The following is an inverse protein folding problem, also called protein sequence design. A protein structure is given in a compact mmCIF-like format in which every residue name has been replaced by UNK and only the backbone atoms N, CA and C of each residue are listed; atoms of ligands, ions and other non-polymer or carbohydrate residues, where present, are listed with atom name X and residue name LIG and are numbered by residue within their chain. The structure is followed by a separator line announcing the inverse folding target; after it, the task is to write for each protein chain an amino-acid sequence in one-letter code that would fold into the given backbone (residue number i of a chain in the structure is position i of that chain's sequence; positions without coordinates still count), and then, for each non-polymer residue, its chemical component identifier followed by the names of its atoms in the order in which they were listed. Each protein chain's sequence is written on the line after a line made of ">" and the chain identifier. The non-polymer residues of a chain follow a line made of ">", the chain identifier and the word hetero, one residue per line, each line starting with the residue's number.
data_IF_754193788871
#
_entry.id   IF_754193788871
#
_cell.length_a   1.000
_cell.length_b   1.000
_cell.length_c   1.000
_cell.angle_alpha   90.00
_cell.angle_beta   90.00
_cell.angle_gamma   90.00
#
_symmetry.space_group_name_H-M   'P 1'
#
loop_
_entity.id
_entity.type
_entity.pdbx_description
1 polymer ?
#
# COMPACT_ATOMS: atom_id res chain seq x y z
N UNK A 1 15.45 -25.78 -6.46
CA UNK A 1 16.36 -25.15 -6.32
C UNK A 1 16.20 -24.20 -7.16
N UNK A 2 15.73 -23.90 -8.13
CA UNK A 2 15.50 -23.15 -9.33
C UNK A 2 14.96 -21.41 -8.81
N UNK A 3 13.77 -22.05 -7.87
CA UNK A 3 12.42 -20.86 -7.52
C UNK A 3 13.23 -19.97 -5.92
N UNK A 4 14.36 -21.02 -5.68
CA UNK A 4 15.20 -20.11 -4.42
C UNK A 4 15.93 -19.50 -4.90
N UNK A 5 16.56 -19.38 -5.69
CA UNK A 5 17.71 -18.45 -6.46
C UNK A 5 16.88 -17.36 -7.00
N UNK A 6 15.58 -17.68 -7.68
CA UNK A 6 14.91 -16.54 -8.63
C UNK A 6 14.34 -15.51 -7.10
N UNK A 7 13.95 -16.46 -6.70
CA UNK A 7 13.20 -15.42 -5.19
C UNK A 7 14.24 -15.01 -4.16
N UNK A 8 15.47 -15.07 -4.21
CA UNK A 8 16.84 -14.59 -3.40
C UNK A 8 16.95 -13.71 -4.29
N UNK A 9 17.32 -13.48 -5.67
CA UNK A 9 17.86 -12.37 -7.45
C UNK A 9 16.62 -10.99 -6.24
N UNK A 10 15.52 -11.38 -6.63
CA UNK A 10 14.21 -10.50 -6.56
C UNK A 10 14.31 -9.86 -5.26
N UNK A 11 14.39 -10.24 -4.25
CA UNK A 11 14.56 -10.12 -2.53
C UNK A 11 15.60 -9.04 -2.38
N UNK A 12 17.26 -9.32 -3.19
CA UNK A 12 17.87 -8.63 -3.03
C UNK A 12 18.06 -7.39 -3.95
N UNK A 13 17.52 -7.52 -5.00
CA UNK A 13 17.36 -6.25 -6.45
C UNK A 13 16.29 -4.78 -5.61
N UNK A 14 15.00 -5.34 -4.93
CA UNK A 14 13.57 -4.95 -4.35
C UNK A 14 14.56 -4.29 -2.95
N UNK A 15 14.90 -5.17 -2.58
CA UNK A 15 15.86 -4.49 -1.15
C UNK A 15 17.11 -3.46 -1.22
N UNK A 16 17.94 -3.90 -2.43
CA UNK A 16 18.68 -2.15 -2.98
C UNK A 16 18.06 -1.45 -3.25
N UNK A 17 17.48 -1.22 -4.05
CA UNK A 17 16.35 -0.62 -4.85
C UNK A 17 15.42 0.38 -3.43
N UNK A 18 15.54 0.00 -2.56
CA UNK A 18 14.16 0.49 -1.27
C UNK A 18 15.12 1.24 -0.05
N UNK A 19 16.51 0.63 -0.65
CA UNK A 19 17.53 1.61 0.02
C UNK A 19 18.73 2.99 -0.83
N UNK A 20 18.42 2.34 -2.29
CA UNK A 20 18.61 3.86 -3.15
C UNK A 20 18.53 5.16 -2.71
N UNK A 21 17.31 5.41 -2.49
CA UNK A 21 16.78 6.67 -1.48
C UNK A 21 18.00 7.93 -0.65
N UNK A 22 18.42 6.37 0.32
CA UNK A 22 19.23 6.92 1.34
C UNK A 22 20.55 7.62 0.73
N UNK A 23 21.50 7.05 -0.89
CA UNK A 23 22.11 7.99 -1.30
C UNK A 23 22.01 9.21 -1.64
N UNK A 24 20.50 9.39 -2.32
CA UNK A 24 20.17 11.04 -2.67
C UNK A 24 19.98 11.70 -0.91
N UNK A 25 19.34 11.44 -0.46
CA UNK A 25 19.37 11.92 1.10
C UNK A 25 21.09 12.06 1.42
N UNK A 26 21.93 11.48 1.04
CA UNK A 26 23.42 11.71 1.67
C UNK A 26 23.97 12.66 0.55
N UNK A 27 23.84 12.69 -0.09
CA UNK A 27 23.92 13.47 -1.14
C UNK A 27 23.94 15.34 -1.10
N UNK A 28 22.83 15.18 -0.58
CA UNK A 28 21.71 16.25 0.05
C UNK A 28 22.15 16.57 1.47
N UNK A 29 23.11 15.28 1.94
CA UNK A 29 23.10 16.04 3.77
C UNK A 29 22.86 17.12 4.42
N UNK A 30 24.12 17.98 4.09
CA UNK A 30 24.42 19.43 4.38
C UNK A 30 24.05 20.43 3.93
N UNK A 31 22.96 19.95 2.79
CA UNK A 31 21.87 21.14 2.66
C UNK A 31 20.14 20.69 3.59
N UNK A 32 20.32 19.66 4.09
CA UNK A 32 19.20 19.05 4.56
C UNK A 32 18.82 19.72 5.98
N UNK A 33 17.95 19.97 6.65
CA UNK A 33 17.85 20.70 7.75
C UNK A 33 17.90 19.56 9.07
N UNK A 34 18.17 19.52 10.44
CA UNK A 34 18.22 18.62 11.24
C UNK A 34 16.99 17.67 11.50
N UNK A 35 15.84 18.49 11.29
CA UNK A 35 14.29 18.35 11.46
C UNK A 35 13.71 18.20 9.99
N UNK A 36 13.40 17.00 9.40
CA UNK A 36 12.34 16.74 8.14
C UNK A 36 11.36 16.24 8.51
N UNK A 37 10.35 17.06 8.13
CA UNK A 37 8.80 16.83 8.28
C UNK A 37 8.79 15.56 7.32
N UNK A 38 7.92 14.49 8.16
CA UNK A 38 8.06 13.27 7.80
C UNK A 38 6.19 12.88 7.97
N UNK A 39 5.28 13.72 8.29
CA UNK A 39 3.83 13.62 8.55
C UNK A 39 3.68 14.93 7.84
N UNK A 40 2.56 15.04 7.14
CA UNK A 40 1.59 16.34 7.04
C UNK A 40 0.04 16.02 7.17
N UNK A 41 -1.05 17.20 7.44
CA UNK A 41 -2.08 16.87 7.99
C UNK A 41 -2.66 16.95 6.38
N UNK A 42 -4.16 16.87 6.56
CA UNK A 42 -5.14 17.01 5.07
C UNK A 42 -4.59 18.13 4.62
N UNK A 43 -3.73 19.56 5.10
CA UNK A 43 -4.12 20.30 4.40
C UNK A 43 -2.51 20.66 3.24
N UNK A 44 -1.81 19.40 3.99
CA UNK A 44 -0.51 19.15 3.42
C UNK A 44 0.34 20.05 4.03
N UNK A 45 0.23 20.78 5.21
CA UNK A 45 0.79 20.99 6.49
C UNK A 45 1.27 20.42 6.92
N UNK A 46 3.34 20.56 7.27
CA UNK A 46 3.75 19.60 8.68
C UNK A 46 3.66 19.59 9.68
N UNK A 47 3.16 18.70 10.09
CA UNK A 47 2.50 18.50 11.79
C UNK A 47 2.96 17.40 12.40
N UNK A 48 4.53 16.38 11.57
CA UNK A 48 4.98 15.41 12.67
C UNK A 48 6.42 15.71 11.17
N UNK A 49 7.71 15.83 12.42
CA UNK A 49 9.18 15.99 11.99
C UNK A 49 9.61 14.76 13.22
N UNK A 50 10.99 14.53 12.13
CA UNK A 50 11.88 13.40 12.56
C UNK A 50 13.15 14.20 12.09
N UNK A 51 14.28 13.14 13.31
CA UNK A 51 15.46 13.62 12.99
C UNK A 51 15.79 13.11 11.48
N UNK A 52 16.74 14.31 10.77
CA UNK A 52 17.61 13.84 9.49
C UNK A 52 18.02 12.87 9.56
N UNK A 53 18.75 11.47 10.23
CA UNK A 53 18.99 10.54 10.12
C UNK A 53 18.03 9.21 10.02
N UNK A 54 16.77 9.75 11.09
CA UNK A 54 15.60 8.79 10.86
C UNK A 54 14.96 9.01 9.22
N UNK A 55 14.68 10.48 8.55
CA UNK A 55 14.09 10.62 7.62
C UNK A 55 14.69 9.91 6.25
N UNK A 56 16.03 9.75 6.21
CA UNK A 56 17.21 9.78 5.65
C UNK A 56 17.57 8.48 5.26
N UNK A 57 17.51 7.45 6.69
CA UNK A 57 18.57 6.18 6.88
C UNK A 57 17.04 5.61 7.44
N UNK A 58 16.76 5.94 8.37
CA UNK A 58 15.52 4.94 9.03
C UNK A 58 14.36 4.83 8.39
N UNK A 59 13.60 5.25 7.77
CA UNK A 59 12.68 5.44 7.12
C UNK A 59 12.81 4.23 5.73
N UNK A 60 13.88 4.63 4.60
CA UNK A 60 13.91 3.56 3.63
C UNK A 60 14.26 1.95 4.44
N UNK A 61 15.57 2.31 5.80
CA UNK A 61 15.47 0.88 5.84
C UNK A 61 14.22 0.34 6.64
N UNK A 62 13.49 0.53 7.65
CA UNK A 62 12.39 0.09 8.22
C UNK A 62 11.43 -0.74 6.63
N UNK A 63 11.42 0.55 5.80
CA UNK A 63 10.64 0.01 4.32
C UNK A 63 11.54 -1.40 3.71
N UNK A 64 12.76 -1.14 3.64
CA UNK A 64 13.63 -2.68 3.67
C UNK A 64 13.31 -4.10 4.10
N UNK A 65 13.32 -3.80 5.25
CA UNK A 65 12.93 -4.93 6.84
C UNK A 65 11.61 -5.10 5.94
N UNK A 66 10.58 -4.44 6.09
CA UNK A 66 9.19 -4.95 5.68
C UNK A 66 8.87 -5.48 4.34
N UNK A 67 9.74 -5.10 3.14
CA UNK A 67 9.77 -5.45 1.93
C UNK A 67 10.27 -7.13 2.46
N UNK A 68 11.19 -7.43 3.25
CA UNK A 68 11.85 -8.47 3.04
C UNK A 68 10.50 -9.56 3.97
N UNK A 69 10.30 -8.71 4.87
CA UNK A 69 9.19 -10.08 5.80
C UNK A 69 7.85 -10.03 4.78
N UNK A 70 7.50 -9.02 4.01
CA UNK A 70 6.19 -9.06 3.34
C UNK A 70 7.05 -10.12 1.89
N UNK A 71 7.74 -10.22 1.53
CA UNK A 71 8.24 -11.15 0.33
C UNK A 71 8.80 -12.04 0.75
N UNK A 72 9.09 -12.74 2.28
CA UNK A 72 9.26 -13.98 2.69
C UNK A 72 8.43 -14.53 3.28
N UNK A 73 6.91 -13.64 3.81
CA UNK A 73 5.57 -14.61 4.48
C UNK A 73 5.11 -14.66 3.38
N UNK A 74 5.30 -14.06 2.05
CA UNK A 74 3.70 -14.29 0.93
C UNK A 74 4.33 -15.47 0.20
N UNK A 75 5.92 -15.87 0.08
CA UNK A 75 6.51 -17.12 -0.60
C UNK A 75 6.86 -18.21 0.10
N UNK A 76 6.57 -18.10 1.51
CA UNK A 76 6.89 -19.08 2.23
C UNK A 76 4.80 -19.89 2.51
N UNK A 77 3.92 -19.00 2.14
CA UNK A 77 2.22 -19.50 2.30
C UNK A 77 2.04 -20.54 2.06
N UNK A 78 1.81 -21.73 2.57
CA UNK A 78 1.43 -22.83 1.82
C UNK A 78 0.41 -22.69 1.23
N UNK A 79 -0.36 -21.73 1.02
CA UNK A 79 -1.11 -21.41 -0.17
C UNK A 79 -0.52 -20.32 -1.84
N UNK A 80 1.11 -20.75 -1.69
CA UNK A 80 1.50 -19.84 -2.36
C UNK A 80 1.26 -19.98 -3.87
N UNK A 81 0.52 -21.40 -4.32
CA UNK A 81 -0.21 -21.43 -5.55
C UNK A 81 -1.25 -20.83 -5.59
N UNK A 82 -2.02 -20.43 -4.47
CA UNK A 82 -3.31 -19.18 -5.00
C UNK A 82 -3.00 -18.04 -5.31
N UNK A 83 -1.55 -17.39 -5.29
CA UNK A 83 -1.50 -15.78 -5.64
C UNK A 83 -1.24 -15.61 -7.36
N UNK A 84 -1.61 -15.00 -7.83
CA UNK A 84 -0.96 -14.62 -8.82
C UNK A 84 -0.10 -13.92 -9.22
N UNK A 85 1.11 -14.35 -10.10
CA UNK A 85 2.09 -13.69 -10.36
C UNK A 85 2.19 -12.52 -10.60
N UNK A 86 1.44 -12.00 -11.20
CA UNK A 86 1.53 -10.61 -11.33
C UNK A 86 0.82 -9.78 -9.59
N UNK A 87 0.18 -10.40 -8.52
CA UNK A 87 -0.17 -9.91 -7.64
C UNK A 87 1.17 -10.03 -6.88
N UNK A 88 2.10 -11.25 -7.10
CA UNK A 88 3.33 -11.20 -6.24
C UNK A 88 4.10 -10.24 -6.66
N UNK A 89 4.10 -9.58 -8.05
CA UNK A 89 5.26 -8.36 -8.46
C UNK A 89 4.54 -7.09 -7.61
N UNK A 90 3.43 -7.44 -7.45
CA UNK A 90 3.08 -5.82 -6.48
C UNK A 90 3.68 -6.11 -4.97
N UNK A 91 3.61 -7.48 -4.56
CA UNK A 91 3.89 -7.18 -3.49
C UNK A 91 5.73 -6.88 -2.97
N UNK A 92 6.46 -7.40 -4.16
CA UNK A 92 7.67 -7.19 -4.17
C UNK A 92 8.13 -5.65 -4.15
N UNK A 93 7.24 -5.00 -5.46
CA UNK A 93 7.44 -3.45 -5.81
C UNK A 93 6.97 -2.42 -4.56
N UNK A 94 6.31 -2.96 -3.89
CA UNK A 94 5.49 -1.78 -2.93
C UNK A 94 6.08 -1.49 -2.08
N UNK A 95 7.01 -1.69 -1.16
CA UNK A 95 8.00 -0.95 -0.31
C UNK A 95 8.79 -0.50 -1.33
N UNK A 96 9.94 -1.00 -2.44
CA UNK A 96 10.59 0.08 -3.21
C UNK A 96 9.79 1.19 -3.68
N UNK A 97 9.09 1.26 -4.09
CA UNK A 97 7.84 2.62 -4.84
C UNK A 97 7.68 3.11 -3.66
N UNK A 98 7.17 2.70 -2.56
CA UNK A 98 6.44 3.69 -1.17
C UNK A 98 7.84 4.48 -0.72
N UNK A 99 9.39 3.48 -1.07
CA UNK A 99 9.98 4.41 -0.17
C UNK A 99 11.11 5.24 -1.14
N UNK A 100 10.86 4.97 -2.50
CA UNK A 100 10.96 6.33 -3.06
C UNK A 100 10.13 7.41 -3.10
N UNK A 101 8.76 7.50 -3.56
CA UNK A 101 7.69 8.19 -2.62
C UNK A 101 7.84 9.24 -1.78
N UNK A 102 8.35 8.13 -0.51
CA UNK A 102 8.30 9.37 0.81
C UNK A 102 9.59 9.74 0.95
N UNK A 103 11.19 9.12 0.65
CA UNK A 103 12.00 9.82 0.48
C UNK A 103 12.39 11.05 -0.55
N UNK A 104 11.28 11.16 -1.87
CA UNK A 104 11.33 11.96 -2.89
C UNK A 104 10.75 13.13 -2.29
N UNK A 105 9.46 12.97 -1.49
CA UNK A 105 8.57 14.29 -0.73
C UNK A 105 9.71 14.92 0.45
N UNK A 106 9.98 14.01 0.88
CA UNK A 106 10.64 13.89 2.31
C UNK A 106 12.00 15.22 1.98
N UNK A 107 12.79 14.26 0.78
CA UNK A 107 14.11 15.22 0.89
C UNK A 107 13.83 16.90 -0.21
N UNK A 108 12.62 16.64 -0.69
CA UNK A 108 12.17 17.54 -1.71
C UNK A 108 11.42 19.18 -0.80
N UNK A 109 10.82 18.74 0.35
CA UNK A 109 10.71 19.60 1.24
C UNK A 109 11.83 20.09 2.27
N UNK A 110 12.58 19.31 2.64
CA UNK A 110 13.60 19.29 3.38
C UNK A 110 14.52 20.64 2.81
N UNK A 111 14.83 20.25 1.32
CA UNK A 111 15.24 21.37 0.36
C UNK A 111 14.74 22.74 0.46
N UNK A 112 13.54 22.98 0.74
CA UNK A 112 12.76 24.13 0.41
C UNK A 112 11.99 24.14 -0.25
N UNK A 113 11.50 23.08 -1.09
CA UNK A 113 11.06 22.66 -2.34
C UNK A 113 9.55 23.11 -1.81
N UNK A 114 8.41 24.10 -1.60
CA UNK A 114 7.22 24.07 -1.37
C UNK A 114 6.39 23.80 -1.82
N UNK A 115 6.54 23.53 -3.89
CA UNK A 115 5.98 23.65 -5.11
C UNK A 115 5.14 21.88 -4.91
N UNK A 116 5.72 21.05 -3.84
CA UNK A 116 5.30 19.76 -3.80
C UNK A 116 3.52 20.04 -2.93
N UNK A 117 2.54 20.33 -3.63
CA UNK A 117 1.36 20.50 -2.89
C UNK A 117 1.09 18.63 -2.54
N UNK A 118 1.40 18.55 -0.87
CA UNK A 118 1.10 17.19 -0.27
C UNK A 118 0.30 16.45 -0.73
N UNK A 119 -1.26 17.22 -0.57
CA UNK A 119 -2.24 16.49 -0.78
C UNK A 119 -2.89 15.76 -2.59
N UNK A 120 -2.00 16.98 -3.19
CA UNK A 120 -2.02 16.05 -4.50
C UNK A 120 -1.11 15.04 -5.19
N UNK A 121 0.03 14.82 -4.50
CA UNK A 121 1.02 14.19 -4.95
C UNK A 121 0.87 12.75 -4.14
N UNK A 122 -0.36 13.04 -2.84
CA UNK A 122 -0.75 11.81 -2.06
C UNK A 122 -1.91 11.09 -2.82
N UNK A 123 -2.43 12.19 -3.41
CA UNK A 123 -3.78 11.98 -4.11
C UNK A 123 -3.50 10.90 -5.40
N UNK A 124 -2.54 11.49 -6.12
CA UNK A 124 -1.95 11.28 -6.96
C UNK A 124 -1.06 9.27 -7.13
N UNK A 125 -0.32 9.29 -6.09
CA UNK A 125 -0.03 8.16 -5.80
C UNK A 125 -0.80 6.94 -4.98
N UNK A 126 -1.75 7.47 -4.32
CA UNK A 126 -2.87 6.56 -3.75
C UNK A 126 -3.69 6.30 -5.13
N UNK A 127 -4.19 6.88 -5.54
CA UNK A 127 -5.08 6.78 -7.07
C UNK A 127 -4.41 5.53 -7.87
N UNK A 128 -2.80 5.89 -8.10
CA UNK A 128 -2.59 4.73 -9.06
C UNK A 128 -2.33 3.55 -8.15
N UNK A 129 -2.29 3.59 -6.87
CA UNK A 129 -1.91 2.25 -6.26
C UNK A 129 -3.09 1.72 -5.92
N UNK A 130 -4.29 1.99 -5.76
CA UNK A 130 -5.64 1.63 -5.54
C UNK A 130 -6.12 1.14 -6.89
N UNK A 131 -6.01 2.33 -8.02
CA UNK A 131 -6.91 1.37 -9.36
C UNK A 131 -5.63 0.29 -9.68
N UNK A 132 -4.60 -0.32 -9.13
CA UNK A 132 -3.44 -0.81 -9.34
C UNK A 132 -4.10 -2.50 -8.74
N UNK A 133 -4.10 -2.33 -7.43
CA UNK A 133 -4.94 -3.29 -6.67
C UNK A 133 -6.22 -3.55 -6.26
N UNK A 134 -7.01 -2.77 -6.80
CA UNK A 134 -7.88 -2.70 -7.00
C UNK A 134 -8.53 -3.83 -8.48
N UNK A 135 -7.34 -3.63 -9.17
CA UNK A 135 -7.78 -4.29 -10.51
C UNK A 135 -7.21 -5.96 -10.76
N UNK A 136 -6.30 -6.28 -9.18
CA UNK A 136 -5.47 -7.86 -9.02
C UNK A 136 -6.67 -8.35 -7.61
N UNK A 137 -7.42 -7.53 -6.72
CA UNK A 137 -8.39 -8.14 -5.74
C UNK A 137 -9.02 -9.15 -6.18
N UNK A 138 -9.86 -9.24 -7.29
CA UNK A 138 -10.79 -10.06 -7.49
C UNK A 138 -10.27 -11.60 -7.58
N UNK A 139 -8.96 -11.22 -7.73
CA UNK A 139 -8.13 -12.75 -8.85
C UNK A 139 -7.49 -13.58 -7.59
N UNK A 140 -7.08 -12.60 -6.06
CA UNK A 140 -6.65 -13.11 -5.10
C UNK A 140 -7.45 -14.11 -4.73
N UNK A 141 -6.93 -15.24 -4.68
CA UNK A 141 -7.67 -16.37 -3.78
C UNK A 141 -7.48 -16.73 -2.20
N UNK A 142 -8.55 -17.31 -1.53
CA UNK A 142 -8.13 -17.57 -0.27
C UNK A 142 -6.61 -18.07 0.19
N UNK A 143 -6.29 -17.17 1.00
CA UNK A 143 -4.73 -17.59 1.45
C UNK A 143 -4.73 -16.90 2.62
N UNK A 144 -3.50 -16.60 3.48
CA UNK A 144 -3.21 -16.22 4.85
C UNK A 144 -2.67 -15.28 5.07
N UNK A 145 -2.06 -14.11 3.52
CA UNK A 145 -1.50 -13.01 4.14
C UNK A 145 -2.18 -12.06 2.75
N UNK A 146 -2.50 -12.12 1.72
CA UNK A 146 -3.16 -10.42 0.93
C UNK A 146 -4.39 -10.92 0.92
N UNK A 147 -5.26 -9.75 0.90
CA UNK A 147 -6.80 -9.70 0.72
C UNK A 147 -7.17 -9.08 1.98
N UNK A 148 -8.56 -9.41 1.85
CA UNK A 148 -9.20 -8.72 3.20
C UNK A 148 -9.89 -9.69 4.01
N UNK A 149 -9.34 -9.63 5.02
CA UNK A 149 -9.17 -10.97 5.84
C UNK A 149 -10.38 -11.06 6.86
N UNK A 150 -11.28 -10.55 7.07
CA UNK A 150 -12.35 -10.57 8.32
C UNK A 150 -12.41 -12.11 8.57
N UNK A 151 -13.43 -12.25 9.82
CA UNK A 151 -13.35 -13.71 10.29
C UNK A 151 -14.15 -14.82 9.01
N UNK A 152 -15.26 -14.08 8.53
CA UNK A 152 -16.49 -14.66 7.86
C UNK A 152 -15.66 -14.67 6.06
N UNK A 153 -15.01 -13.85 6.15
CA UNK A 153 -14.10 -13.99 4.87
C UNK A 153 -13.32 -15.29 4.23
N UNK A 154 -12.27 -15.20 5.99
CA UNK A 154 -11.65 -16.58 6.24
C UNK A 154 -12.24 -17.64 5.82
N UNK A 155 -13.16 -17.89 6.79
CA UNK A 155 -13.73 -18.83 6.89
C UNK A 155 -14.88 -19.35 5.95
N UNK A 156 -15.53 -18.59 4.67
CA UNK A 156 -16.01 -19.09 3.83
C UNK A 156 -15.29 -18.38 2.43
N UNK A 157 -15.13 -19.52 1.60
CA UNK A 157 -14.39 -19.01 0.54
C UNK A 157 -15.14 -18.25 -0.62
N UNK A 158 -16.72 -18.85 -0.64
CA UNK A 158 -17.83 -17.84 -1.61
C UNK A 158 -17.75 -16.31 -1.16
N UNK A 159 -17.76 -15.96 0.51
CA UNK A 159 -17.93 -14.96 0.77
C UNK A 159 -16.38 -14.19 0.57
N UNK A 160 -15.61 -14.56 0.78
CA UNK A 160 -14.49 -14.32 0.08
C UNK A 160 -14.41 -13.72 -1.39
N UNK A 161 -14.56 -14.90 -2.37
CA UNK A 161 -14.43 -14.21 -3.59
C UNK A 161 -15.53 -13.39 -3.77
N UNK A 162 -16.81 -13.06 -3.71
CA UNK A 162 -17.54 -12.25 -3.37
C UNK A 162 -16.97 -10.74 -3.02
N UNK A 163 -16.95 -10.68 -1.53
CA UNK A 163 -16.28 -9.58 -1.17
C UNK A 163 -14.94 -9.21 -1.70
N UNK A 164 -13.81 -9.92 -2.26
CA UNK A 164 -12.78 -9.33 -3.15
C UNK A 164 -13.24 -8.95 -4.44
N UNK A 165 -14.36 -9.47 -5.22
CA UNK A 165 -14.58 -8.92 -6.29
C UNK A 165 -15.35 -7.40 -6.26
N UNK A 166 -15.70 -7.33 -5.32
CA UNK A 166 -17.06 -6.08 -4.76
C UNK A 166 -16.29 -5.12 -4.70
N UNK A 167 -14.75 -5.46 -3.60
CA UNK A 167 -13.93 -3.97 -3.52
C UNK A 167 -13.21 -3.72 -4.47
N UNK A 168 -13.15 -4.98 -5.40
CA UNK A 168 -11.44 -4.47 -6.68
C UNK A 168 -12.24 -3.53 -7.32
N UNK A 169 -13.57 -3.94 -7.83
CA UNK A 169 -14.22 -2.73 -8.20
C UNK A 169 -14.21 -1.06 -7.59
N UNK A 170 -14.70 -1.10 -6.24
CA UNK A 170 -14.76 -0.20 -5.41
C UNK A 170 -13.55 0.67 -5.32
N UNK A 171 -12.13 -0.13 -5.01
CA UNK A 171 -10.76 0.39 -5.47
C UNK A 171 -10.34 1.24 -6.56
N UNK A 172 -10.98 0.40 -7.60
CA UNK A 172 -10.23 0.97 -8.44
C UNK A 172 -11.18 2.32 -9.24
N UNK A 173 -12.70 2.49 -8.43
CA UNK A 173 -13.63 3.48 -8.68
C UNK A 173 -12.81 4.38 -7.57
N UNK A 174 -12.89 4.35 -6.78
CA UNK A 174 -11.94 5.28 -5.83
C UNK A 174 -10.65 5.86 -5.90
N UNK A 175 -9.66 5.08 -6.67
CA UNK A 175 -7.91 5.45 -7.09
C UNK A 175 -8.62 6.16 -8.35
N UNK A 176 -9.50 6.07 -9.37
CA UNK A 176 -9.66 6.85 -10.46
C UNK A 176 -10.42 8.64 -9.82
N UNK A 177 -11.33 8.28 -8.55
CA UNK A 177 -11.75 9.73 -7.93
C UNK A 177 -10.50 10.40 -7.34
N UNK A 178 -9.25 9.70 -6.63
CA UNK A 178 -7.95 9.97 -6.36
C UNK A 178 -7.35 10.62 -7.60
N UNK A 179 -7.47 10.20 -8.34
CA UNK A 179 -6.25 10.38 -9.59
C UNK A 179 -7.32 12.15 -10.50
N UNK A 180 -8.41 12.01 -9.76
CA UNK A 180 -9.24 13.14 -10.46
C UNK A 180 -9.05 13.90 -9.27
N UNK A 181 -8.76 14.08 -7.97
CA UNK A 181 -8.56 14.83 -7.20
C UNK A 181 -6.87 15.50 -7.22
N UNK A 182 -6.26 14.73 -7.96
CA UNK A 182 -4.95 15.43 -8.00
C UNK A 182 -5.16 17.01 -8.72
N UNK A 183 -5.79 16.85 -9.77
CA UNK A 183 -6.37 18.30 -10.30
C UNK A 183 -7.09 19.14 -9.78
N UNK A 184 -8.39 18.36 -8.79
CA UNK A 184 -8.99 19.34 -7.92
C UNK A 184 -9.06 20.01 -6.56
N UNK A 185 -8.22 19.63 -6.01
CA UNK A 185 -7.83 19.76 -5.01
C UNK A 185 -7.82 19.43 -3.84
N UNK A 186 -8.99 18.82 -3.50
CA UNK A 186 -10.31 18.73 -2.41
C UNK A 186 -9.36 18.20 -1.64
N UNK A 187 -8.92 19.07 -0.18
CA UNK A 187 -8.48 18.56 0.72
C UNK A 187 -9.19 17.48 1.71
N UNK A 188 -8.59 16.24 2.13
CA UNK A 188 -9.09 15.45 2.91
C UNK A 188 -10.40 14.25 2.01
N UNK A 189 -10.47 14.25 0.87
CA UNK A 189 -10.96 13.49 0.09
C UNK A 189 -10.48 12.32 -0.11
N UNK A 190 -8.69 11.97 -0.08
CA UNK A 190 -8.29 10.47 0.16
C UNK A 190 -8.81 10.16 1.50
N UNK A 191 -8.59 10.39 2.78
CA UNK A 191 -9.64 9.90 4.28
C UNK A 191 -10.99 9.84 3.59
N UNK A 192 -12.09 10.11 2.75
CA UNK A 192 -13.20 9.81 3.04
C UNK A 192 -13.43 8.51 1.81
N UNK A 193 -12.09 8.72 0.55
CA UNK A 193 -12.21 7.45 -0.10
C UNK A 193 -12.04 6.35 0.39
N UNK A 194 -10.93 6.29 1.58
CA UNK A 194 -9.96 5.31 2.35
C UNK A 194 -11.14 4.82 3.38
N UNK A 195 -12.10 5.71 4.11
CA UNK A 195 -12.98 5.83 5.34
C UNK A 195 -14.41 4.46 4.22
N UNK A 196 -14.48 4.64 2.89
CA UNK A 196 -15.69 4.59 1.64
C UNK A 196 -15.08 2.82 1.82
N UNK A 197 -13.83 2.53 0.91
CA UNK A 197 -12.93 1.59 0.75
C UNK A 197 -12.98 0.22 1.56
N UNK A 198 -13.21 0.45 2.93
CA UNK A 198 -12.48 -0.26 3.84
C UNK A 198 -14.31 -0.84 4.80
N UNK A 199 -14.94 0.28 5.08
CA UNK A 199 -15.95 0.06 5.48
C UNK A 199 -17.45 -0.59 4.44
N UNK A 200 -17.49 -0.15 2.94
CA UNK A 200 -18.26 -0.63 2.51
C UNK A 200 -18.50 -1.84 2.05
N UNK A 201 -17.07 -3.00 1.84
CA UNK A 201 -16.65 -4.34 1.74
C UNK A 201 -16.54 -4.90 3.25
N UNK A 202 -16.42 -4.43 4.80
CA UNK A 202 -16.79 -5.39 5.46
C UNK A 202 -18.02 -5.34 5.90
N UNK A 203 -18.99 -4.42 6.11
CA UNK A 203 -20.44 -4.44 5.83
C UNK A 203 -21.09 -5.05 4.74
N UNK A 204 -20.89 -5.02 3.70
CA UNK A 204 -21.07 -6.08 2.41
C UNK A 204 -20.89 -7.69 2.90
N UNK A 205 -19.63 -7.67 3.21
CA UNK A 205 -19.05 -9.20 3.69
C UNK A 205 -19.42 -10.18 5.17
N UNK A 206 -19.94 -9.07 6.08
CA UNK A 206 -20.36 -9.24 7.19
C UNK A 206 -22.19 -9.35 7.22
N UNK A 207 -22.72 -8.91 6.16
CA UNK A 207 -23.94 -8.88 5.63
C UNK A 207 -24.66 -10.27 5.07
N UNK A 208 -23.40 -10.55 4.05
CA UNK A 208 -23.10 -11.96 3.13
C UNK A 208 -23.47 -13.42 4.23
N UNK A 209 -22.17 -12.79 4.93
CA UNK A 209 -22.23 -13.93 6.53
C UNK A 209 -23.50 -14.59 6.80
N UNK A 210 -23.82 -13.58 7.57
CA UNK A 210 -25.23 -13.46 8.29
C UNK A 210 -26.32 -14.15 7.60
N UNK A 211 -26.68 -13.45 6.62
CA UNK A 211 -27.87 -14.07 5.30
C UNK A 211 -27.80 -15.42 5.26
N UNK A 212 -26.13 -16.11 4.99
CA UNK A 212 -25.73 -17.36 4.90
C UNK A 212 -26.12 -18.26 5.82
N UNK A 213 -26.07 -17.88 7.24
CA UNK A 213 -26.39 -17.97 8.56
C UNK A 213 -27.88 -18.55 8.83
N UNK A 214 -28.79 -17.45 8.36
CA UNK A 214 -30.15 -17.48 8.79
C UNK A 214 -30.51 -18.77 7.93
N UNK A 215 -30.08 -18.99 6.41
CA UNK A 215 -30.59 -20.21 5.58
C UNK A 215 -30.12 -21.44 6.30
N UNK A 216 -28.98 -21.45 6.43
CA UNK A 216 -28.67 -22.70 7.21
C UNK A 216 -29.38 -23.63 8.53
N UNK A 217 -30.43 -22.28 9.00
CA UNK A 217 -31.13 -22.35 10.20
C UNK A 217 -32.09 -22.83 10.16
N UNK A 218 -32.76 -22.56 8.82
CA UNK A 218 -33.84 -22.64 8.24
C UNK A 218 -34.60 -23.54 7.44
N UNK A 219 -33.47 -24.89 7.15
CA UNK A 219 -33.39 -26.17 6.50
C UNK A 219 -33.21 -27.17 7.59
#
# INVERSE_FOLDING_TARGET
>A
MAMKKELKKTLTLTTIITLLPILVGLFYWDQLPDKMATHFDIGGTPNGWSSKWFAVIGLPAILAVVNALCTVLTETDPRRHKYPEKMMKLVYWLCPVVSWFCAGITISYGLGNEFVAMPKMASLFLGILFVIIGNYLPKVKQNYYLGIKLPWTYSDEDNWNRTHRMAGKLWVIGGIILLLNFFLGISGLEIVVLIVMVIIPTVYSWAFSRKKDKEKYHD
#
